data_IF_968863049251
#
_entry.id   IF_968863049251
#
_cell.length_a   1.000
_cell.length_b   1.000
_cell.length_c   1.000
_cell.angle_alpha   90.00
_cell.angle_beta   90.00
_cell.angle_gamma   90.00
#
_symmetry.space_group_name_H-M   'P 1'
#
loop_
_entity.id
_entity.type
_entity.pdbx_description
1 polymer ?
#
# COMPACT_ATOMS: atom_id res chain seq x y z
N UNK A 1 3.74 -10.49 -17.17
CA UNK A 1 4.01 -9.79 -15.32
C UNK A 1 3.06 -8.69 -15.97
N UNK A 2 2.13 -8.35 -15.52
CA UNK A 2 1.11 -7.34 -15.19
C UNK A 2 0.83 -7.21 -13.94
N UNK A 3 0.64 -6.05 -13.27
CA UNK A 3 -0.79 -5.74 -12.23
C UNK A 3 -1.90 -4.79 -12.46
N UNK A 4 -2.64 -4.53 -11.96
CA UNK A 4 -4.17 -4.00 -12.14
C UNK A 4 -3.50 -2.53 -13.16
N UNK A 5 -2.58 -1.98 -13.10
CA UNK A 5 -2.67 -0.66 -13.35
C UNK A 5 -1.34 -0.65 -14.67
N UNK A 6 -0.37 -0.82 -15.01
CA UNK A 6 0.56 -1.78 -16.12
C UNK A 6 0.73 -2.98 -16.30
N UNK A 7 0.96 -2.95 -17.59
CA UNK A 7 1.34 -4.16 -18.25
C UNK A 7 2.79 -4.90 -17.79
N UNK A 8 4.27 -4.07 -17.30
CA UNK A 8 4.77 -4.31 -16.58
C UNK A 8 5.19 -3.77 -15.51
N UNK A 9 4.92 -4.13 -14.28
CA UNK A 9 4.93 -3.12 -12.84
C UNK A 9 6.29 -2.83 -12.71
N UNK A 10 6.45 -1.46 -12.21
CA UNK A 10 8.07 -0.93 -12.19
C UNK A 10 8.85 -1.32 -10.80
N UNK A 11 9.50 -0.71 -10.77
CA UNK A 11 10.98 -1.18 -9.47
C UNK A 11 9.83 -0.58 -8.34
N UNK A 12 8.98 0.79 -7.96
CA UNK A 12 8.07 1.21 -7.14
C UNK A 12 7.39 0.29 -6.63
N UNK A 13 6.46 0.00 -7.57
CA UNK A 13 5.49 -0.91 -7.36
C UNK A 13 5.87 -2.33 -6.41
N UNK A 14 6.62 -3.18 -7.29
CA UNK A 14 7.32 -4.02 -6.28
C UNK A 14 8.50 -4.11 -5.38
N UNK A 15 8.18 -2.91 -4.93
CA UNK A 15 9.21 -2.46 -3.43
C UNK A 15 8.56 -2.37 -2.71
N UNK A 16 7.35 -1.65 -2.78
CA UNK A 16 5.98 -1.40 -1.81
C UNK A 16 5.22 -2.65 -1.88
N UNK A 17 4.82 -3.42 -2.98
CA UNK A 17 4.52 -4.76 -2.67
C UNK A 17 5.41 -5.45 -1.34
N UNK A 18 6.40 -5.38 -1.69
CA UNK A 18 7.56 -6.31 -0.77
C UNK A 18 7.28 -6.18 0.34
N UNK A 19 7.71 -4.74 0.61
CA UNK A 19 7.17 -3.87 2.45
C UNK A 19 6.07 -4.66 2.92
N UNK A 20 4.82 -4.45 2.17
CA UNK A 20 4.01 -4.36 2.32
C UNK A 20 3.76 -6.30 2.88
N UNK A 21 4.17 -7.22 2.07
CA UNK A 21 3.92 -8.28 2.13
C UNK A 21 4.53 -8.76 3.12
N UNK A 22 5.84 -8.67 3.12
CA UNK A 22 6.83 -8.82 4.67
C UNK A 22 6.67 -8.60 5.74
N UNK A 23 5.65 -7.09 5.94
CA UNK A 23 5.56 -7.06 7.09
C UNK A 23 4.36 -7.21 8.03
N UNK A 24 3.49 -7.97 7.07
CA UNK A 24 2.59 -8.93 7.21
C UNK A 24 2.68 -10.34 7.40
N UNK A 25 3.46 -10.70 6.64
CA UNK A 25 3.60 -12.26 6.39
C UNK A 25 5.31 -13.20 7.77
N UNK A 26 6.00 -12.05 7.69
CA UNK A 26 7.15 -12.32 9.21
C UNK A 26 6.40 -11.95 10.07
N UNK A 27 6.43 -12.82 11.47
CA UNK A 27 6.32 -12.83 12.73
C UNK A 27 7.42 -11.42 13.00
N UNK A 28 7.06 -11.03 13.96
CA UNK A 28 7.71 -9.27 14.61
C UNK A 28 7.78 -8.07 13.74
N UNK A 29 7.36 -8.55 12.27
CA UNK A 29 7.87 -6.97 11.67
C UNK A 29 7.03 -5.99 12.06
N UNK A 30 5.57 -6.36 12.18
CA UNK A 30 4.78 -5.17 12.39
C UNK A 30 5.12 -4.60 13.43
N UNK A 31 5.68 -5.21 14.52
CA UNK A 31 5.93 -4.96 15.48
C UNK A 31 7.06 -3.90 15.79
N UNK A 32 8.22 -4.49 15.24
CA UNK A 32 9.50 -3.62 14.58
C UNK A 32 9.08 -2.43 13.78
N UNK A 33 7.98 -2.69 12.96
CA UNK A 33 7.85 -1.26 11.75
C UNK A 33 6.98 -0.20 12.83
N UNK A 34 5.93 -0.41 13.82
CA UNK A 34 5.70 0.39 15.09
C UNK A 34 5.88 0.87 16.05
N UNK A 35 7.30 -0.04 16.04
CA UNK A 35 8.25 0.73 17.06
C UNK A 35 9.23 1.72 16.64
N UNK A 36 9.67 1.19 15.27
CA UNK A 36 10.46 2.43 14.33
C UNK A 36 10.68 2.40 12.97
N UNK A 37 9.57 2.88 12.90
CA UNK A 37 9.34 2.86 10.89
C UNK A 37 10.44 3.45 9.98
N UNK A 38 11.29 4.23 10.29
CA UNK A 38 11.90 4.72 9.50
C UNK A 38 13.23 3.72 10.06
N UNK A 39 13.52 3.37 10.79
CA UNK A 39 14.25 2.00 11.04
C UNK A 39 13.88 0.76 10.10
N UNK A 40 12.93 0.25 10.56
CA UNK A 40 12.21 -0.42 9.75
C UNK A 40 12.29 -0.73 7.96
N UNK A 41 12.13 0.77 7.45
CA UNK A 41 11.96 0.69 6.06
C UNK A 41 13.36 0.80 5.42
N UNK A 42 14.11 1.50 6.06
CA UNK A 42 15.55 1.43 5.98
C UNK A 42 16.53 -0.34 5.80
N UNK A 43 15.66 -1.11 5.93
CA UNK A 43 16.17 -2.57 4.75
C UNK A 43 15.50 -2.37 3.60
N UNK A 44 15.18 -1.49 2.88
CA UNK A 44 14.48 -1.60 1.69
C UNK A 44 15.51 -0.63 0.94
N UNK A 45 15.47 -0.40 -0.15
CA UNK A 45 16.12 0.69 -1.13
C UNK A 45 14.73 1.65 -1.80
N UNK A 46 14.34 2.55 -0.58
CA UNK A 46 13.17 2.99 -0.76
C UNK A 46 13.48 4.92 -0.87
N UNK A 47 12.80 5.20 -2.42
CA UNK A 47 13.25 6.71 -2.31
C UNK A 47 12.19 7.84 -1.22
N UNK A 48 12.79 8.34 -1.00
CA UNK A 48 11.76 9.47 0.49
C UNK A 48 10.37 9.39 -0.17
N UNK A 49 10.32 9.49 -1.30
CA UNK A 49 8.56 9.18 -1.51
C UNK A 49 7.71 7.95 -1.40
N UNK A 50 8.50 7.41 -1.54
CA UNK A 50 7.82 5.95 -1.12
C UNK A 50 8.10 5.42 0.44
N UNK A 51 8.97 6.11 1.38
CA UNK A 51 8.72 5.78 2.84
C UNK A 51 7.63 6.81 3.02
N UNK A 52 7.40 8.57 2.27
CA UNK A 52 6.25 8.73 3.26
C UNK A 52 4.85 7.82 2.61
N UNK A 53 4.54 7.69 1.31
CA UNK A 53 3.27 6.94 1.17
C UNK A 53 2.88 5.56 2.14
N UNK A 54 4.26 5.08 2.47
CA UNK A 54 3.79 3.97 3.28
C UNK A 54 4.24 4.63 4.96
N UNK A 55 4.91 5.02 5.56
CA UNK A 55 4.90 5.14 6.55
C UNK A 55 3.97 6.07 6.92
N UNK A 56 2.98 6.79 6.26
CA UNK A 56 1.88 8.23 6.11
C UNK A 56 0.87 7.09 6.22
N UNK A 57 0.67 5.70 5.87
CA UNK A 57 -0.24 4.80 5.38
C UNK A 57 -1.28 5.77 4.57
N UNK A 58 -0.97 6.02 3.56
CA UNK A 58 -1.12 6.59 2.25
C UNK A 58 -1.39 6.12 1.16
N UNK A 59 -3.49 5.22 1.31
CA UNK A 59 -3.93 4.11 1.04
C UNK A 59 -4.18 4.49 -0.54
N UNK A 60 -4.23 6.00 -0.74
CA UNK A 60 -4.72 6.49 -2.12
C UNK A 60 -3.38 6.31 -2.74
N UNK A 61 -2.29 6.93 -2.81
CA UNK A 61 -1.30 6.95 -3.47
C UNK A 61 -0.38 5.50 -3.49
N UNK A 62 -0.57 4.96 -2.25
CA UNK A 62 -0.16 3.37 -2.47
C UNK A 62 -0.49 3.12 -3.72
N UNK A 63 -1.88 2.63 -3.59
CA UNK A 63 -3.07 2.46 -4.49
C UNK A 63 -2.50 2.80 -6.14
N UNK A 64 -1.99 4.22 -6.63
CA UNK A 64 -1.65 5.00 -7.61
C UNK A 64 -0.58 4.64 -7.96
N UNK A 65 0.38 3.42 -7.18
CA UNK A 65 1.61 3.34 -7.42
C UNK A 65 1.58 2.04 -7.91
N UNK A 66 0.64 1.41 -7.79
CA UNK A 66 0.50 0.14 -8.61
C UNK A 66 0.84 -1.16 -7.61
N UNK A 67 0.51 -0.81 -6.03
CA UNK A 67 0.53 -1.57 -5.10
C UNK A 67 -0.79 -2.81 -5.35
N UNK A 68 -0.04 -4.24 -5.25
CA UNK A 68 -1.65 -5.28 -4.99
C UNK A 68 -2.72 -4.38 -4.01
N UNK A 69 -3.92 -4.88 -4.51
CA UNK A 69 -4.69 -4.00 -4.10
C UNK A 69 -5.17 -5.17 -1.87
N UNK A 70 -4.91 -6.52 -2.66
CA UNK A 70 -4.67 -7.60 -1.54
C UNK A 70 -3.75 -7.05 -0.26
N UNK A 71 -2.71 -7.15 -1.16
CA UNK A 71 -1.71 -6.49 -0.15
C UNK A 71 -1.73 -5.10 0.92
N UNK A 72 -2.72 -4.36 0.06
CA UNK A 72 -2.77 -2.68 0.43
C UNK A 72 -4.22 -3.26 1.40
N UNK A 73 -5.36 -3.91 1.37
CA UNK A 73 -6.22 -4.23 2.13
C UNK A 73 -5.16 -4.86 3.57
N UNK A 74 -5.08 -6.06 3.43
CA UNK A 74 -4.14 -6.83 4.83
C UNK A 74 -3.33 -5.30 5.63
N UNK A 75 -2.43 -4.74 4.48
CA UNK A 75 -1.76 -3.12 5.57
C UNK A 75 -2.93 -2.49 6.13
N UNK A 76 -3.67 -2.59 5.93
CA UNK A 76 -4.50 -1.15 6.59
C UNK A 76 -5.59 -2.14 7.47
N UNK A 77 -5.56 -3.54 7.27
CA UNK A 77 -6.07 -4.48 8.59
C UNK A 77 -4.99 -4.54 9.64
N UNK A 78 -3.58 -4.30 9.44
CA UNK A 78 -2.63 -4.79 10.29
C UNK A 78 -2.25 -3.59 11.07
N UNK A 79 -2.44 -2.44 10.16
CA UNK A 79 -2.01 -0.76 10.98
C UNK A 79 -3.03 -0.14 11.33
N UNK A 80 -4.56 -0.68 11.36
CA UNK A 80 -5.81 -0.41 11.73
C UNK A 80 -6.47 0.76 11.30
N UNK A 81 -6.41 0.85 10.29
CA UNK A 81 -6.87 2.00 9.10
C UNK A 81 -8.20 1.38 9.28
N UNK A 82 -9.30 2.09 9.71
CA UNK A 82 -10.84 2.14 10.01
C UNK A 82 -11.15 1.88 8.26
N UNK A 83 -12.09 0.92 8.04
CA UNK A 83 -12.50 0.50 6.52
C UNK A 83 -13.13 1.33 6.19
N UNK A 84 -13.63 2.51 6.55
CA UNK A 84 -14.85 3.55 5.36
C UNK A 84 -13.01 4.60 5.04
N UNK A 85 -12.39 4.93 6.16
CA UNK A 85 -11.26 5.77 5.41
C UNK A 85 -10.98 4.97 4.63
N UNK A 86 -10.33 3.64 4.34
CA UNK A 86 -9.74 3.30 3.42
C UNK A 86 -10.42 2.86 2.26
N UNK A 87 -11.38 2.75 2.44
CA UNK A 87 -12.40 2.93 0.88
C UNK A 87 -12.76 3.82 0.33
N UNK A 88 -13.04 5.17 1.13
CA UNK A 88 -13.14 6.62 1.05
C UNK A 88 -11.63 7.20 0.42
N UNK A 89 -10.23 6.87 0.55
CA UNK A 89 -9.40 6.99 0.03
C UNK A 89 -9.64 6.20 -1.57
N UNK A 90 -9.86 5.21 -1.56
CA UNK A 90 -9.86 4.62 -2.92
C UNK A 90 -10.98 5.10 -3.75
N UNK A 91 -12.28 5.62 -3.46
CA UNK A 91 -13.43 5.86 -4.05
C UNK A 91 -12.75 7.30 -4.16
N UNK A 92 -12.04 8.28 -4.26
CA UNK A 92 -11.24 9.53 -4.04
C UNK A 92 -10.84 9.10 -5.13
N UNK A 93 -10.51 8.42 -5.55
CA UNK A 93 -9.77 8.20 -7.50
C UNK A 93 -10.46 7.74 -8.03
N UNK A 94 -11.62 7.55 -7.79
CA UNK A 94 -13.02 7.18 -9.04
C UNK A 94 -13.26 7.97 -9.78
N UNK A 95 -13.39 7.98 -10.85
CA UNK A 95 -13.89 8.97 -11.95
C UNK A 95 -15.55 9.16 -12.20
N UNK A 96 -16.21 9.97 -12.60
CA UNK A 96 -17.86 9.73 -12.70
C UNK A 96 -17.85 8.84 -13.49
N UNK A 97 -18.65 7.51 -13.24
CA UNK A 97 -19.09 6.41 -13.63
C UNK A 97 -18.56 4.88 -13.44
N UNK A 98 -17.51 5.12 -12.99
CA UNK A 98 -16.24 4.02 -12.82
C UNK A 98 -16.87 2.87 -12.17
N UNK A 99 -18.08 3.04 -11.24
CA UNK A 99 -19.48 2.37 -10.17
C UNK A 99 -20.73 1.72 -11.06
N UNK A 100 -20.50 2.15 -12.45
CA UNK A 100 -21.59 2.24 -12.95
C UNK A 100 -21.96 0.56 -12.99
N UNK A 101 -20.82 -0.78 -13.09
CA UNK A 101 -21.06 -1.80 -12.97
C UNK A 101 -21.62 -2.34 -11.62
N UNK A 102 -21.44 -1.68 -10.56
CA UNK A 102 -22.09 -2.20 -9.49
C UNK A 102 -23.27 -1.87 -9.12
N UNK A 103 -23.88 -1.11 -10.54
CA UNK A 103 -25.53 -1.44 -9.76
C UNK A 103 -26.26 -2.91 -10.03
#
# INVERSE_FOLDING_TARGET
MSNWRLMMPTTEAYLLDKVLFELHHKPDDLAAYNQDKDQYLSRYKLTAEMKAKISGNDVAALYEAGVNPYLLRAHCIGVKIPEDVSLAALRSLMKEGDDKWLK
#
